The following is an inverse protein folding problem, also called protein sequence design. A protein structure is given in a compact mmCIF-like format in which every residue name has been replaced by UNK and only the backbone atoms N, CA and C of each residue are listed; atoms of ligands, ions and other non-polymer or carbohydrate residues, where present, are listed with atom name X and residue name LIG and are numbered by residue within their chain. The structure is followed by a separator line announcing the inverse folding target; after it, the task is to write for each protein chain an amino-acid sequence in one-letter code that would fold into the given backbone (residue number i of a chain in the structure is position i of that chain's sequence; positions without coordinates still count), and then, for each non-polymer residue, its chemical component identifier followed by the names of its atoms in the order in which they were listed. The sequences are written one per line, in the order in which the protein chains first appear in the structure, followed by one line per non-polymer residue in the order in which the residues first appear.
data_IF_698099902345
#
_entry.id   IF_698099902345
#
_cell.length_a   1.000
_cell.length_b   1.000
_cell.length_c   1.000
_cell.angle_alpha   90.00
_cell.angle_beta   90.00
_cell.angle_gamma   90.00
#
_symmetry.space_group_name_H-M   'P 1'
#
loop_
_entity.id
_entity.type
_entity.pdbx_description
1 polymer ?
#
# COMPACT_ATOMS: atom_id res chain seq x y z
N UNK A 1 -43.10 28.56 9.06
CA UNK A 1 -43.02 27.90 9.64
C UNK A 1 -42.31 26.29 9.39
N UNK A 2 -41.47 26.26 10.28
CA UNK A 2 -40.46 24.90 10.35
C UNK A 2 -40.61 23.66 10.06
N UNK A 3 -41.37 22.68 9.12
CA UNK A 3 -41.88 21.57 9.97
C UNK A 3 -40.70 20.52 10.75
N UNK A 4 -41.37 20.21 11.46
CA UNK A 4 -40.42 19.51 12.29
C UNK A 4 -40.32 18.12 11.79
N UNK A 5 -39.31 17.34 11.10
CA UNK A 5 -38.44 16.41 10.29
C UNK A 5 -37.99 15.34 11.49
N UNK A 6 -39.40 14.65 11.91
CA UNK A 6 -38.58 13.34 13.06
C UNK A 6 -38.88 11.85 12.19
N UNK A 7 -37.75 11.65 11.84
CA UNK A 7 -37.01 10.32 11.98
C UNK A 7 -37.90 9.16 13.08
N UNK A 8 -38.37 8.25 12.24
CA UNK A 8 -38.65 7.23 13.28
C UNK A 8 -38.24 5.84 12.00
N UNK A 9 -37.02 4.81 13.49
CA UNK A 9 -37.05 3.39 12.70
C UNK A 9 -38.29 2.78 12.87
N UNK A 10 -38.28 1.48 12.12
CA UNK A 10 -38.77 0.33 11.81
C UNK A 10 -38.69 -0.23 13.35
N UNK A 11 -39.85 -1.23 14.40
CA UNK A 11 -39.56 -1.95 15.36
C UNK A 11 -39.27 -3.17 14.61
N UNK A 12 -38.67 -3.82 13.77
CA UNK A 12 -38.31 -4.79 13.18
C UNK A 12 -37.06 -4.93 12.93
N UNK A 13 -35.94 -5.35 13.63
CA UNK A 13 -34.73 -5.01 13.28
C UNK A 13 -34.41 -5.53 12.17
N UNK A 14 -34.74 -6.69 11.70
CA UNK A 14 -34.76 -7.66 10.74
C UNK A 14 -35.36 -6.71 8.99
N UNK A 15 -35.86 -5.59 9.22
CA UNK A 15 -36.44 -4.60 8.12
C UNK A 15 -35.62 -3.67 7.91
N UNK A 16 -33.97 -3.62 8.56
CA UNK A 16 -33.57 -2.28 8.78
C UNK A 16 -32.13 -2.67 8.28
N UNK A 17 -31.65 -4.13 8.27
CA UNK A 17 -30.66 -4.70 7.33
C UNK A 17 -30.89 -5.53 6.18
N UNK A 18 -31.05 -5.47 4.84
CA UNK A 18 -31.34 -6.80 4.10
C UNK A 18 -29.82 -7.42 3.86
N UNK A 19 -29.02 -6.88 4.01
CA UNK A 19 -27.85 -7.90 3.84
C UNK A 19 -26.28 -6.89 4.43
N UNK A 20 -25.55 -7.61 4.66
CA UNK A 20 -24.11 -6.96 4.91
C UNK A 20 -23.63 -7.69 3.68
N UNK A 21 -22.78 -6.90 2.66
CA UNK A 21 -21.61 -7.19 1.59
C UNK A 21 -20.21 -7.13 2.37
N UNK A 22 -19.59 -8.24 2.43
CA UNK A 22 -18.13 -8.45 2.82
C UNK A 22 -17.56 -7.50 2.00
N UNK A 23 -16.73 -6.65 2.26
CA UNK A 23 -15.68 -5.66 1.79
C UNK A 23 -15.34 -6.47 0.47
N UNK A 24 -15.01 -6.27 -0.99
CA UNK A 24 -14.37 -6.59 -2.09
C UNK A 24 -12.73 -6.78 -1.17
N UNK A 25 -11.88 -7.99 -1.31
CA UNK A 25 -10.66 -7.73 -0.81
C UNK A 25 -9.96 -6.86 -2.29
N UNK A 26 -9.43 -5.45 -1.88
CA UNK A 26 -8.54 -4.89 -3.20
C UNK A 26 -7.27 -6.12 -3.77
N UNK A 27 -7.29 -7.05 -2.87
CA UNK A 27 -5.75 -8.22 -3.37
C UNK A 27 -6.20 -8.86 -4.16
N UNK A 28 -6.95 -9.47 -3.92
CA UNK A 28 -7.25 -10.93 -4.54
C UNK A 28 -7.09 -10.85 -5.94
N UNK A 29 -7.00 -9.60 -7.10
CA UNK A 29 -6.62 -9.96 -8.53
C UNK A 29 -6.13 -9.00 -8.93
N UNK A 30 -4.95 -9.26 -7.68
CA UNK A 30 -3.57 -7.65 -8.08
C UNK A 30 -2.41 -9.19 -8.19
N UNK A 31 -1.84 -8.74 -9.66
CA UNK A 31 -0.84 -9.53 -10.34
C UNK A 31 0.36 -9.33 -9.39
N UNK A 32 0.69 -10.19 -8.70
CA UNK A 32 1.78 -9.99 -8.08
C UNK A 32 2.94 -11.12 -8.54
N UNK A 33 3.04 -11.05 -10.15
CA UNK A 33 4.34 -11.31 -10.89
C UNK A 33 5.75 -10.58 -10.00
N UNK A 34 6.44 -10.89 -9.88
CA UNK A 34 7.66 -10.05 -9.27
C UNK A 34 8.24 -9.66 -10.93
N UNK A 35 8.21 -10.38 -11.87
CA UNK A 35 9.03 -9.46 -13.00
C UNK A 35 7.91 -8.80 -13.40
N UNK A 36 6.34 -8.43 -13.55
CA UNK A 36 5.44 -7.80 -13.70
C UNK A 36 5.98 -5.97 -12.49
N UNK A 37 6.47 -6.63 -11.25
CA UNK A 37 6.17 -5.66 -10.32
C UNK A 37 7.84 -5.08 -10.19
N UNK A 38 8.75 -5.84 -10.88
CA UNK A 38 10.27 -5.12 -11.07
C UNK A 38 10.09 -3.96 -12.21
N UNK A 39 9.16 -4.43 -13.36
CA UNK A 39 9.04 -3.51 -14.47
C UNK A 39 8.66 -2.99 -14.35
N UNK A 40 7.61 -2.57 -13.69
CA UNK A 40 6.47 -1.38 -13.43
C UNK A 40 6.99 -0.37 -12.44
N UNK A 41 7.88 -0.75 -11.53
CA UNK A 41 8.63 -0.41 -10.50
C UNK A 41 9.76 0.79 -11.39
N UNK A 42 10.62 -0.38 -12.19
CA UNK A 42 11.29 0.88 -13.01
C UNK A 42 11.00 1.27 -13.98
N UNK A 43 10.04 1.53 -14.50
CA UNK A 43 9.57 2.51 -15.78
C UNK A 43 8.93 3.57 -14.56
N UNK A 44 8.17 3.10 -13.57
CA UNK A 44 8.02 4.65 -12.45
C UNK A 44 8.98 5.31 -12.00
N UNK A 45 9.56 4.53 -11.60
CA UNK A 45 11.24 5.43 -10.97
C UNK A 45 11.78 6.60 -12.41
N UNK A 46 12.00 5.73 -13.65
CA UNK A 46 12.22 7.03 -14.77
C UNK A 46 10.96 7.97 -14.86
N UNK A 47 9.51 7.56 -15.11
CA UNK A 47 8.53 8.18 -15.21
C UNK A 47 8.76 9.40 -14.02
N UNK A 48 9.14 8.93 -12.62
CA UNK A 48 9.32 10.04 -11.38
C UNK A 48 10.87 10.90 -11.63
N UNK A 49 11.65 10.56 -12.86
CA UNK A 49 13.24 10.87 -12.39
C UNK A 49 13.72 10.89 -11.43
N UNK A 50 13.34 9.45 -10.76
CA UNK A 50 14.38 8.40 -9.66
C UNK A 50 14.91 7.62 -10.98
N UNK A 51 16.04 7.13 -9.94
CA UNK A 51 16.48 5.87 -10.24
C UNK A 51 16.63 4.95 -9.26
N UNK A 52 16.25 3.44 -9.68
CA UNK A 52 15.50 2.11 -9.37
C UNK A 52 16.83 2.15 -7.98
N UNK A 53 15.81 1.99 -7.18
CA UNK A 53 17.07 1.67 -5.68
C UNK A 53 17.09 0.20 -5.38
N UNK A 54 18.78 -0.06 -5.55
CA UNK A 54 19.08 -1.60 -5.72
C UNK A 54 18.72 -2.33 -4.98
N UNK A 55 18.47 -2.11 -3.38
CA UNK A 55 18.46 -2.84 -2.09
C UNK A 55 17.04 -3.32 -2.20
N UNK A 56 15.83 -2.59 -3.46
CA UNK A 56 14.69 -2.52 -3.71
C UNK A 56 14.12 -3.91 -4.27
N UNK A 57 15.04 -3.71 -5.72
CA UNK A 57 15.48 -4.79 -6.42
C UNK A 57 15.36 -6.23 -6.05
N UNK A 58 16.81 -5.85 -5.19
CA UNK A 58 17.15 -7.48 -5.01
C UNK A 58 16.16 -8.08 -3.97
N UNK A 59 15.81 -7.06 -3.38
CA UNK A 59 14.61 -7.88 -2.09
C UNK A 59 13.33 -8.52 -3.13
N UNK A 60 13.21 -7.74 -4.41
CA UNK A 60 11.66 -8.30 -5.33
C UNK A 60 12.54 -9.08 -5.86
N UNK A 61 13.54 -9.78 -6.68
CA UNK A 61 13.79 -10.53 -7.08
C UNK A 61 13.83 -12.18 -6.07
N UNK A 62 14.45 -11.76 -4.96
CA UNK A 62 14.44 -13.18 -3.49
C UNK A 62 12.97 -13.15 -3.22
N UNK A 63 12.39 -12.82 -3.39
CA UNK A 63 10.64 -12.85 -2.86
C UNK A 63 10.30 -14.05 -3.30
N UNK A 64 10.03 -14.97 -2.29
CA UNK A 64 9.65 -16.20 -2.51
C UNK A 64 7.70 -15.73 -2.17
N UNK A 65 6.98 -15.91 -3.42
CA UNK A 65 5.81 -15.54 -3.14
C UNK A 65 5.04 -16.95 -3.63
N UNK A 66 5.20 -17.28 -2.76
CA UNK A 66 4.94 -19.12 -2.11
C UNK A 66 3.47 -19.27 -1.94
N UNK A 67 2.75 -17.80 -1.14
CA UNK A 67 1.47 -18.05 -1.02
C UNK A 67 0.10 -17.17 -1.24
N UNK A 68 -0.82 -17.57 -1.42
CA UNK A 68 -2.25 -16.76 -1.94
C UNK A 68 -2.44 -15.53 -1.24
N UNK A 69 -1.70 -15.02 -0.42
CA UNK A 69 -2.30 -13.93 0.76
C UNK A 69 -1.17 -13.99 1.86
N UNK A 70 0.06 -13.93 1.83
CA UNK A 70 0.95 -13.96 2.84
C UNK A 70 1.58 -12.96 2.70
N UNK A 71 1.31 -11.80 3.44
CA UNK A 71 2.89 -10.59 3.72
C UNK A 71 4.18 -11.04 3.67
N UNK A 72 5.17 -10.06 3.19
CA UNK A 72 6.72 -10.66 2.81
C UNK A 72 7.06 -10.06 4.14
N UNK A 73 7.77 -10.29 5.00
CA UNK A 73 8.20 -10.33 6.21
C UNK A 73 8.65 -8.75 6.37
N UNK A 74 9.51 -7.61 5.34
CA UNK A 74 9.70 -6.46 5.42
C UNK A 74 10.31 -6.28 4.21
N UNK A 75 10.32 -5.05 3.97
CA UNK A 75 10.53 -3.92 2.82
C UNK A 75 11.58 -3.37 3.87
N UNK A 76 13.03 -3.97 3.61
CA UNK A 76 14.23 -2.92 3.91
C UNK A 76 14.35 -1.87 2.85
N UNK A 77 14.45 -0.51 3.44
CA UNK A 77 14.91 0.42 3.12
C UNK A 77 15.61 1.63 3.82
N UNK A 78 16.83 1.06 4.96
CA UNK A 78 17.46 1.45 5.58
C UNK A 78 18.58 2.29 4.98
N UNK A 79 18.90 2.90 5.42
CA UNK A 79 20.03 4.01 5.01
C UNK A 79 19.86 4.39 3.88
N UNK A 80 18.86 4.35 2.65
CA UNK A 80 18.50 5.00 1.66
C UNK A 80 18.82 6.25 1.10
N UNK A 81 18.01 6.94 0.69
CA UNK A 81 17.87 8.28 0.24
C UNK A 81 16.83 8.51 -0.32
N UNK A 82 15.80 8.36 0.74
CA UNK A 82 14.61 8.40 -0.10
C UNK A 82 14.13 9.90 -0.52
N UNK A 83 13.85 10.11 -1.51
CA UNK A 83 13.63 11.19 -2.63
C UNK A 83 11.73 11.55 -2.46
N UNK A 84 10.80 12.34 -2.96
CA UNK A 84 9.69 12.14 -2.93
C UNK A 84 9.40 11.36 -4.17
N UNK A 85 10.60 11.73 -5.42
CA UNK A 85 10.18 10.97 -6.22
C UNK A 85 10.67 9.71 -6.21
N UNK A 86 11.47 8.82 -5.29
CA UNK A 86 11.86 7.42 -5.18
C UNK A 86 10.34 7.15 -4.28
N UNK A 87 9.77 7.73 -3.36
CA UNK A 87 8.46 7.20 -2.96
C UNK A 87 7.43 7.28 -3.74
N UNK A 88 7.10 7.85 -4.67
CA UNK A 88 6.12 8.27 -5.75
C UNK A 88 6.37 6.85 -7.16
N UNK A 89 7.50 6.38 -7.25
CA UNK A 89 8.38 5.45 -7.72
C UNK A 89 7.55 4.10 -6.85
N UNK A 90 7.73 3.82 -5.32
CA UNK A 90 7.43 2.81 -4.30
C UNK A 90 6.43 2.71 -4.71
N UNK A 91 5.57 3.62 -4.99
CA UNK A 91 3.45 3.08 -5.44
C UNK A 91 3.55 1.62 -5.61
N UNK A 92 4.25 1.45 -7.03
CA UNK A 92 4.38 0.05 -8.20
C UNK A 92 4.53 -0.74 -7.46
N UNK A 93 5.10 -0.68 -6.55
CA UNK A 93 5.63 -2.13 -5.43
C UNK A 93 4.46 -2.33 -4.17
N UNK A 94 4.13 -1.19 -3.23
CA UNK A 94 3.46 -0.91 -2.49
C UNK A 94 1.81 -1.51 -2.90
N UNK A 95 1.43 -1.19 -4.21
CA UNK A 95 -0.33 -1.49 -4.51
C UNK A 95 0.06 -2.49 -4.75
N UNK A 96 0.94 -3.73 -4.89
CA UNK A 96 0.90 -4.83 -5.36
C UNK A 96 1.38 -6.03 -4.25
N UNK A 97 2.45 -5.21 -3.28
CA UNK A 97 2.75 -6.71 -2.56
C UNK A 97 2.66 -5.80 -1.56
N UNK A 98 2.49 -6.76 -0.41
CA UNK A 98 1.89 -6.35 0.78
C UNK A 98 3.40 -6.58 1.74
N UNK A 99 3.51 -6.11 3.14
CA UNK A 99 4.64 -6.22 4.03
C UNK A 99 3.97 -6.35 5.45
N UNK A 100 5.04 -6.87 6.41
CA UNK A 100 4.62 -6.84 7.85
C UNK A 100 5.43 -5.58 8.43
N UNK A 101 6.25 -5.43 7.75
CA UNK A 101 7.20 -4.26 8.14
C UNK A 101 7.62 -3.49 6.90
N UNK A 102 8.04 -2.20 7.38
CA UNK A 102 8.49 -1.55 6.29
C UNK A 102 9.93 -0.48 6.78
N UNK A 103 11.19 -1.14 7.06
CA UNK A 103 12.29 -0.60 8.00
C UNK A 103 12.86 0.62 7.18
N UNK A 104 12.50 1.87 7.45
CA UNK A 104 12.98 3.19 7.22
C UNK A 104 13.92 4.09 7.95
N UNK A 105 14.47 2.68 9.11
CA UNK A 105 15.61 3.36 9.79
C UNK A 105 16.94 4.11 8.98
N UNK A 106 17.30 5.08 9.77
CA UNK A 106 18.09 5.86 8.60
C UNK A 106 17.83 6.35 7.59
N UNK A 107 17.00 6.12 6.60
CA UNK A 107 16.45 7.05 5.86
C UNK A 107 16.51 8.83 5.99
N UNK A 108 16.55 8.98 4.69
CA UNK A 108 16.42 10.72 4.38
C UNK A 108 15.42 11.06 3.74
N UNK A 109 13.93 10.75 4.40
CA UNK A 109 12.85 11.45 4.85
C UNK A 109 12.39 12.96 4.91
N UNK A 110 12.24 13.66 4.12
CA UNK A 110 11.87 15.13 3.94
C UNK A 110 10.19 14.74 4.43
N UNK A 111 9.83 16.09 4.73
CA UNK A 111 8.27 16.14 5.13
C UNK A 111 7.63 15.63 3.78
N UNK A 112 8.17 16.05 2.56
CA UNK A 112 6.75 15.96 1.57
C UNK A 112 6.93 14.32 0.84
N UNK A 113 8.07 13.88 1.19
CA UNK A 113 8.72 12.85 0.98
C UNK A 113 7.73 11.32 2.06
N UNK A 114 7.46 11.78 3.43
CA UNK A 114 7.15 11.31 4.57
C UNK A 114 5.64 10.97 4.40
N UNK A 115 4.98 12.41 3.48
CA UNK A 115 3.04 12.69 3.62
C UNK A 115 3.21 11.55 2.02
N UNK A 116 3.71 11.48 1.23
CA UNK A 116 3.99 10.93 -0.13
C UNK A 116 3.37 9.64 0.42
N UNK A 117 4.89 8.76 1.38
CA UNK A 117 4.80 7.37 1.21
C UNK A 117 4.00 7.01 2.17
N UNK A 118 3.61 7.27 3.92
CA UNK A 118 2.84 7.62 4.36
C UNK A 118 1.27 7.21 3.76
N UNK A 119 0.76 7.90 3.18
CA UNK A 119 -0.52 8.25 2.47
C UNK A 119 -0.75 7.14 1.13
N UNK A 120 0.41 6.22 0.90
CA UNK A 120 0.31 5.59 -0.19
C UNK A 120 0.52 3.90 0.87
N UNK A 121 0.75 4.12 2.17
CA UNK A 121 1.16 2.73 2.49
C UNK A 121 -0.27 2.89 3.60
N UNK A 122 -1.18 3.95 3.88
CA UNK A 122 -2.68 3.93 4.45
C UNK A 122 -3.21 3.36 3.43
N UNK A 123 -3.26 3.96 2.01
CA UNK A 123 -4.28 3.77 1.22
C UNK A 123 -4.09 2.28 0.54
N UNK A 124 -2.93 1.96 0.59
CA UNK A 124 -3.17 0.21 0.18
C UNK A 124 -2.76 -1.18 1.53
N UNK A 125 -2.89 -0.62 2.40
CA UNK A 125 -2.91 -1.50 3.49
C UNK A 125 -0.91 -1.94 3.86
N UNK A 126 -0.29 -1.76 3.26
CA UNK A 126 0.99 -2.36 2.34
C UNK A 126 1.91 -2.26 3.17
N UNK A 127 1.98 -2.04 4.38
CA UNK A 127 2.50 -3.08 6.09
C UNK A 127 1.61 -2.31 7.11
N UNK A 128 1.99 -3.81 8.11
CA UNK A 128 1.88 -3.80 10.08
C UNK A 128 2.14 -2.71 10.66
N UNK A 129 3.69 -2.58 10.18
CA UNK A 129 4.31 -2.02 11.27
C UNK A 129 5.64 -1.09 10.45
N UNK A 130 5.93 0.12 11.07
CA UNK A 130 7.27 0.85 10.66
C UNK A 130 7.79 1.45 11.66
N UNK A 131 9.07 1.27 11.46
CA UNK A 131 10.25 2.12 12.56
C UNK A 131 11.02 3.13 11.88
#
# INVERSE_FOLDING_TARGET
QLGNRTVSFPEDDNKIVTGYLEPVNPWEYVDKNKDVVISNYTKSCRKHGAEPIKSVLDQLEELRLDDDGERASCLNLKGEELTRECCEALEEVLKRMQFERINLEDTTLDDEASVALFDMIEYYEAATHLN
#
